data_IF_565607986940
#
_entry.id   IF_565607986940
#
_cell.length_a   1.000
_cell.length_b   1.000
_cell.length_c   1.000
_cell.angle_alpha   90.00
_cell.angle_beta   90.00
_cell.angle_gamma   90.00
#
_symmetry.space_group_name_H-M   'P 1'
#
loop_
_entity.id
_entity.type
_entity.pdbx_description
1 polymer ?
#
# COMPACT_ATOMS: atom_id res chain seq x y z
N UNK A 1 -95.34 -14.83 -44.96
CA UNK A 1 -95.75 -14.65 -43.19
C UNK A 1 -94.42 -15.04 -41.91
N UNK A 2 -93.30 -14.67 -42.74
CA UNK A 2 -91.79 -14.97 -41.95
C UNK A 2 -90.46 -14.15 -42.09
N UNK A 3 -91.22 -12.88 -42.89
CA UNK A 3 -89.91 -11.99 -43.21
C UNK A 3 -90.07 -10.77 -42.75
N UNK A 4 -91.17 -10.11 -41.61
CA UNK A 4 -91.92 -8.88 -41.66
C UNK A 4 -91.66 -8.75 -39.85
N UNK A 5 -90.34 -9.38 -39.27
CA UNK A 5 -89.76 -9.48 -38.02
C UNK A 5 -88.46 -9.24 -37.76
N UNK A 6 -87.69 -8.90 -39.13
CA UNK A 6 -86.39 -8.50 -38.26
C UNK A 6 -86.23 -6.66 -38.51
N UNK A 7 -86.63 -6.15 -38.68
CA UNK A 7 -86.35 -4.55 -39.02
C UNK A 7 -86.58 -3.62 -37.51
N UNK A 8 -86.32 -4.30 -36.22
CA UNK A 8 -86.05 -3.38 -34.93
C UNK A 8 -84.92 -3.74 -34.29
N UNK A 9 -84.17 -4.46 -34.81
CA UNK A 9 -82.66 -4.42 -34.34
C UNK A 9 -81.63 -2.86 -33.88
N UNK A 10 -82.15 -2.08 -33.42
CA UNK A 10 -80.76 -0.97 -33.51
C UNK A 10 -79.48 -1.51 -33.34
N UNK A 11 -78.89 -1.26 -34.43
CA UNK A 11 -77.39 -1.76 -33.93
C UNK A 11 -77.06 -0.17 -32.42
N UNK A 12 -76.57 -0.85 -31.55
CA UNK A 12 -76.23 -0.13 -30.72
C UNK A 12 -74.88 0.36 -31.08
N UNK A 13 -74.09 1.66 -31.07
CA UNK A 13 -73.09 2.08 -32.06
C UNK A 13 -71.81 1.64 -30.69
N UNK A 14 -71.02 0.83 -31.25
CA UNK A 14 -69.74 0.23 -30.92
C UNK A 14 -69.43 1.76 -30.34
N UNK A 15 -68.85 1.34 -29.15
CA UNK A 15 -67.72 2.44 -28.55
C UNK A 15 -66.47 2.25 -28.91
N UNK A 16 -66.41 3.40 -30.40
CA UNK A 16 -64.75 3.07 -30.28
C UNK A 16 -63.58 3.84 -29.59
N UNK A 17 -63.20 2.81 -28.77
CA UNK A 17 -61.98 3.10 -27.96
C UNK A 17 -60.48 3.49 -28.56
N UNK A 18 -60.79 4.86 -28.78
CA UNK A 18 -59.47 5.39 -29.11
C UNK A 18 -58.08 5.04 -28.87
N UNK A 19 -57.51 3.90 -28.76
CA UNK A 19 -55.95 3.62 -27.97
C UNK A 19 -55.34 4.84 -28.28
N UNK A 20 -55.63 6.09 -28.95
CA UNK A 20 -54.66 6.72 -29.61
C UNK A 20 -53.53 7.35 -28.51
N UNK A 21 -53.90 7.50 -27.13
CA UNK A 21 -53.06 8.13 -26.13
C UNK A 21 -52.24 6.99 -25.28
N UNK A 22 -52.70 5.86 -25.07
CA UNK A 22 -51.76 4.95 -24.31
C UNK A 22 -50.56 5.19 -25.03
N UNK A 23 -50.47 4.96 -26.67
CA UNK A 23 -49.14 4.81 -27.25
C UNK A 23 -48.25 5.57 -27.36
N UNK A 24 -48.25 7.29 -27.02
CA UNK A 24 -47.55 8.21 -26.84
C UNK A 24 -47.47 8.32 -25.55
N UNK A 25 -48.14 8.21 -24.52
CA UNK A 25 -47.73 7.65 -23.10
C UNK A 25 -46.66 6.58 -23.09
N UNK A 26 -46.49 5.56 -23.50
CA UNK A 26 -45.66 4.69 -23.55
C UNK A 26 -44.43 5.07 -24.03
N UNK A 27 -44.32 5.49 -25.37
CA UNK A 27 -42.76 6.28 -26.02
C UNK A 27 -42.68 7.18 -25.07
N UNK A 28 -43.18 7.94 -24.50
CA UNK A 28 -42.55 8.91 -23.58
C UNK A 28 -42.03 8.22 -22.31
N UNK A 29 -42.63 7.21 -21.93
CA UNK A 29 -41.49 6.75 -20.85
C UNK A 29 -40.99 5.80 -21.42
N UNK A 30 -40.71 5.39 -22.44
CA UNK A 30 -39.49 4.10 -23.11
C UNK A 30 -38.22 4.86 -23.23
N UNK A 31 -38.69 6.07 -23.84
CA UNK A 31 -37.53 7.47 -24.08
C UNK A 31 -36.87 7.72 -22.44
N UNK A 32 -37.57 8.03 -21.64
CA UNK A 32 -36.45 7.94 -20.17
C UNK A 32 -35.85 6.79 -19.91
N UNK A 33 -36.79 5.62 -20.03
CA UNK A 33 -36.06 4.48 -19.75
C UNK A 33 -34.86 4.15 -20.57
N UNK A 34 -35.05 3.99 -22.23
CA UNK A 34 -33.51 4.54 -22.56
C UNK A 34 -32.77 4.87 -22.44
N UNK A 35 -33.16 6.36 -21.77
CA UNK A 35 -31.86 7.68 -21.25
C UNK A 35 -31.36 7.15 -20.16
N UNK A 36 -32.32 6.86 -19.09
CA UNK A 36 -31.82 5.49 -17.91
C UNK A 36 -30.73 3.99 -17.90
N UNK A 37 -30.95 3.52 -18.82
CA UNK A 37 -30.23 2.46 -18.94
C UNK A 37 -28.97 2.61 -19.75
N UNK A 38 -29.03 3.85 -21.11
CA UNK A 38 -27.98 4.38 -21.26
C UNK A 38 -26.94 5.53 -20.55
N UNK A 39 -27.15 5.92 -19.52
CA UNK A 39 -26.62 7.04 -18.52
C UNK A 39 -26.29 5.93 -17.36
N UNK A 40 -26.61 4.75 -17.45
CA UNK A 40 -26.48 3.55 -16.55
C UNK A 40 -25.19 2.84 -17.13
N UNK A 41 -25.59 2.24 -18.02
CA UNK A 41 -24.11 2.15 -19.18
C UNK A 41 -23.13 2.83 -19.03
N UNK A 42 -23.47 4.00 -19.65
CA UNK A 42 -22.11 4.97 -19.24
C UNK A 42 -21.61 5.31 -18.20
N UNK A 43 -22.01 5.12 -16.91
CA UNK A 43 -21.43 4.93 -15.51
C UNK A 43 -20.99 3.75 -15.38
N UNK A 44 -20.98 2.89 -15.74
CA UNK A 44 -20.27 1.17 -15.48
C UNK A 44 -19.43 1.24 -16.45
N UNK A 45 -19.77 1.55 -17.51
CA UNK A 45 -18.43 1.71 -18.81
C UNK A 45 -17.24 2.90 -18.30
N UNK A 46 -17.86 4.03 -17.31
CA UNK A 46 -16.91 5.04 -17.34
C UNK A 46 -15.93 4.67 -15.67
N UNK A 47 -17.01 3.79 -14.85
CA UNK A 47 -16.08 3.42 -13.91
C UNK A 47 -15.46 1.89 -13.81
N UNK A 48 -15.51 1.01 -15.37
CA UNK A 48 -14.74 0.32 -15.62
C UNK A 48 -13.37 0.99 -16.40
N UNK A 49 -13.32 2.14 -17.06
CA UNK A 49 -12.51 2.31 -17.77
C UNK A 49 -11.65 3.67 -16.45
N UNK A 50 -12.40 3.62 -15.17
CA UNK A 50 -11.38 4.31 -13.87
C UNK A 50 -9.85 3.67 -14.08
N UNK A 51 -9.26 5.04 -14.80
CA UNK A 51 -8.06 4.68 -14.82
C UNK A 51 -7.32 4.33 -13.30
N UNK A 52 -6.70 2.98 -12.77
CA UNK A 52 -6.10 3.04 -11.67
C UNK A 52 -5.33 4.15 -11.53
N UNK A 53 -5.43 4.98 -10.98
CA UNK A 53 -5.15 5.72 -10.36
C UNK A 53 -3.89 5.26 -9.40
N UNK A 54 -2.77 5.14 -10.37
CA UNK A 54 -1.25 4.82 -9.54
C UNK A 54 -1.43 5.78 -8.27
N UNK A 55 -0.55 5.50 -6.91
CA UNK A 55 -0.55 6.73 -6.47
C UNK A 55 0.70 7.81 -6.87
N UNK A 56 0.20 8.87 -6.55
CA UNK A 56 1.58 9.78 -6.95
C UNK A 56 2.64 9.48 -7.35
N UNK A 57 3.73 9.52 -8.72
CA UNK A 57 4.89 9.22 -8.90
C UNK A 57 5.74 9.73 -7.93
N UNK A 58 5.44 10.63 -6.74
CA UNK A 58 6.23 11.59 -6.14
C UNK A 58 6.70 10.83 -4.30
N UNK A 59 7.25 11.10 -4.05
CA UNK A 59 7.46 10.92 -2.72
C UNK A 59 6.74 12.17 -1.60
N UNK A 60 6.56 11.78 -1.04
CA UNK A 60 5.76 12.85 -0.37
C UNK A 60 6.13 13.17 1.54
N UNK A 61 6.08 14.13 1.71
CA UNK A 61 6.43 14.49 3.25
C UNK A 61 4.49 15.26 3.63
N UNK A 62 3.94 14.68 4.12
CA UNK A 62 3.01 15.74 5.11
C UNK A 62 3.41 15.94 6.71
N UNK A 63 3.18 17.33 6.57
CA UNK A 63 3.56 17.66 8.05
C UNK A 63 1.80 18.27 8.82
N UNK A 64 1.67 17.46 10.22
CA UNK A 64 0.31 17.39 10.54
C UNK A 64 0.71 18.28 11.93
N UNK A 65 0.67 19.97 11.23
CA UNK A 65 -0.07 20.43 11.76
C UNK A 65 -1.06 20.96 12.39
N UNK A 66 -1.42 21.48 13.58
CA UNK A 66 -2.96 21.34 14.40
C UNK A 66 -3.82 22.50 13.71
N UNK A 67 -3.02 23.43 12.77
CA UNK A 67 -3.88 24.76 11.94
C UNK A 67 -4.43 24.36 10.93
N UNK A 68 -3.56 23.59 10.10
CA UNK A 68 -3.40 23.35 8.72
C UNK A 68 -2.42 22.00 8.27
N UNK A 69 -2.64 20.97 8.30
CA UNK A 69 -2.05 19.58 7.30
C UNK A 69 -1.28 19.86 6.22
N UNK A 70 -0.06 20.42 6.41
CA UNK A 70 0.89 20.87 4.92
C UNK A 70 1.32 19.43 4.38
N UNK A 71 1.43 19.66 2.91
CA UNK A 71 1.64 18.25 1.87
C UNK A 71 2.98 18.68 1.34
N UNK A 72 4.02 18.31 1.20
CA UNK A 72 5.32 18.56 0.24
C UNK A 72 6.14 17.77 -0.96
N UNK A 73 5.80 17.86 -1.81
CA UNK A 73 6.22 16.86 -2.56
C UNK A 73 8.10 16.93 -2.45
N UNK A 74 8.39 15.63 -2.67
CA UNK A 74 9.50 15.78 -2.36
C UNK A 74 10.61 15.44 -3.28
N UNK A 75 11.24 16.66 -4.07
CA UNK A 75 11.78 17.49 -5.42
C UNK A 75 13.16 17.99 -5.44
N UNK A 76 13.89 17.14 -4.32
CA UNK A 76 15.50 17.49 -4.37
C UNK A 76 15.57 19.68 -4.27
N UNK A 77 14.98 19.62 -3.19
CA UNK A 77 14.85 21.10 -2.30
C UNK A 77 14.55 20.94 -0.83
N UNK A 78 15.42 21.68 -0.13
CA UNK A 78 15.58 21.66 1.10
C UNK A 78 13.85 22.51 1.89
N UNK A 79 13.13 21.65 2.70
CA UNK A 79 11.96 22.24 3.35
C UNK A 79 12.32 23.38 4.07
N UNK A 80 11.47 24.11 3.76
CA UNK A 80 11.44 25.53 4.70
C UNK A 80 10.13 26.03 5.12
N UNK A 81 10.07 26.12 6.65
CA UNK A 81 8.97 26.82 6.96
C UNK A 81 8.21 27.84 6.77
N UNK A 82 7.47 28.60 7.22
CA UNK A 82 6.59 30.13 7.36
C UNK A 82 7.78 30.96 7.37
N UNK A 83 8.64 31.07 8.02
CA UNK A 83 9.79 32.41 8.15
C UNK A 83 11.06 32.18 7.46
N UNK A 84 11.21 30.91 6.69
CA UNK A 84 12.19 30.44 5.51
C UNK A 84 13.47 29.68 6.56
N UNK A 85 13.02 29.50 7.71
CA UNK A 85 13.90 28.75 8.21
C UNK A 85 13.95 27.34 7.18
N UNK A 86 14.95 26.35 7.27
CA UNK A 86 15.53 24.92 6.93
C UNK A 86 14.69 24.33 8.15
N UNK A 87 13.39 23.20 7.68
CA UNK A 87 13.10 22.22 8.47
C UNK A 87 13.50 20.96 8.31
N UNK A 88 14.17 20.69 6.81
CA UNK A 88 14.95 19.88 6.84
C UNK A 88 15.80 20.27 5.54
N UNK A 89 16.89 18.99 5.24
CA UNK A 89 17.54 19.14 3.92
C UNK A 89 17.65 18.50 3.13
N UNK A 90 17.27 18.25 1.91
CA UNK A 90 16.72 16.98 0.82
C UNK A 90 17.87 17.02 -0.27
N UNK A 91 18.59 16.40 -0.27
CA UNK A 91 19.36 15.54 -1.37
C UNK A 91 19.00 13.90 -2.00
N UNK A 92 18.74 14.19 -3.27
CA UNK A 92 17.71 13.06 -4.07
C UNK A 92 17.04 12.54 -3.35
N UNK A 93 17.34 11.39 -2.68
CA UNK A 93 16.29 10.65 -2.31
C UNK A 93 16.51 10.33 -0.50
N UNK A 94 17.40 11.27 -0.25
CA UNK A 94 17.54 11.36 1.47
C UNK A 94 16.70 12.56 1.96
N UNK A 95 16.20 12.89 3.20
CA UNK A 95 15.93 13.41 4.11
C UNK A 95 16.56 13.87 5.31
N UNK A 96 17.45 14.89 5.41
CA UNK A 96 18.25 14.36 6.49
C UNK A 96 17.49 15.75 7.44
N UNK A 97 17.44 15.55 8.89
CA UNK A 97 16.89 16.70 10.06
C UNK A 97 18.19 16.57 10.65
N UNK A 98 19.30 16.58 10.36
CA UNK A 98 20.41 16.62 11.44
C UNK A 98 21.07 18.52 11.33
N UNK A 99 21.21 19.04 12.29
CA UNK A 99 21.70 19.96 12.92
C UNK A 99 20.44 21.11 12.79
N UNK A 100 18.92 20.79 12.99
CA UNK A 100 18.10 21.65 12.91
C UNK A 100 17.71 21.16 14.38
N UNK A 101 18.04 22.53 14.73
CA UNK A 101 17.91 22.72 16.45
C UNK A 101 16.15 23.79 16.44
N UNK A 102 15.38 22.68 16.88
CA UNK A 102 14.06 23.10 17.11
C UNK A 102 13.99 22.78 18.09
N UNK A 103 14.50 23.44 19.24
CA UNK A 103 14.98 23.23 21.13
C UNK A 103 13.44 23.43 21.52
N UNK A 104 12.92 24.81 20.83
CA UNK A 104 11.85 25.41 21.40
C UNK A 104 10.51 25.52 20.36
N UNK A 105 9.50 24.44 20.81
CA UNK A 105 8.94 24.35 19.58
C UNK A 105 7.89 23.13 19.74
N UNK A 106 6.35 23.21 19.61
CA UNK A 106 5.81 22.06 19.76
C UNK A 106 5.85 20.75 18.57
N UNK A 107 5.92 20.07 18.97
CA UNK A 107 6.09 18.46 18.14
C UNK A 107 4.98 18.51 17.35
N UNK A 108 5.92 18.51 16.46
CA UNK A 108 4.90 17.99 14.95
C UNK A 108 5.11 16.68 14.33
N UNK A 109 4.29 15.78 14.25
CA UNK A 109 4.19 15.00 13.40
C UNK A 109 4.53 15.08 11.82
N UNK A 110 5.17 14.55 11.56
CA UNK A 110 5.56 14.36 10.19
C UNK A 110 5.26 12.79 9.32
N UNK A 111 4.51 12.62 8.39
CA UNK A 111 4.60 11.11 7.29
C UNK A 111 5.09 11.26 5.95
N UNK A 112 5.98 10.61 6.08
CA UNK A 112 6.47 10.22 4.86
C UNK A 112 6.40 9.10 4.42
N UNK A 113 6.00 9.31 2.86
CA UNK A 113 5.19 8.09 1.82
C UNK A 113 5.77 8.22 0.83
N UNK A 114 6.38 6.65 0.44
CA UNK A 114 7.13 6.56 -0.51
C UNK A 114 6.33 5.56 -1.51
N UNK A 115 6.15 6.34 -2.65
CA UNK A 115 5.17 5.25 -3.64
C UNK A 115 5.94 4.14 -4.13
N UNK A 116 5.10 3.82 -5.05
CA UNK A 116 5.56 2.45 -5.81
C UNK A 116 6.72 3.02 -6.97
N UNK A 117 7.35 1.71 -6.92
CA UNK A 117 8.71 1.81 -7.68
C UNK A 117 10.03 2.69 -7.40
N UNK A 118 10.02 3.43 -6.23
CA UNK A 118 10.68 4.35 -5.77
C UNK A 118 11.51 3.97 -4.20
N UNK A 119 12.32 4.02 -3.88
CA UNK A 119 12.97 3.73 -2.24
C UNK A 119 13.58 4.95 -1.70
N UNK A 120 13.51 5.37 -0.21
CA UNK A 120 13.58 7.00 0.01
C UNK A 120 14.20 6.72 1.52
N UNK A 121 15.47 7.36 1.56
CA UNK A 121 15.85 7.29 2.80
C UNK A 121 15.55 9.07 3.59
N UNK A 122 15.55 8.63 5.24
CA UNK A 122 15.68 9.41 6.23
C UNK A 122 16.30 9.27 6.91
N UNK A 123 17.24 10.73 7.43
CA UNK A 123 18.27 10.54 8.72
C UNK A 123 17.07 11.53 9.57
N UNK A 124 16.53 10.62 11.10
CA UNK A 124 16.13 11.21 12.25
C UNK A 124 16.40 12.33 12.51
N UNK A 125 15.51 13.04 13.47
CA UNK A 125 16.55 14.23 14.36
C UNK A 125 17.52 13.74 15.78
N UNK A 126 17.33 11.93 16.29
CA UNK A 126 18.05 11.34 16.32
C UNK A 126 19.19 10.51 16.04
N UNK A 127 19.67 10.66 14.58
CA UNK A 127 20.39 9.94 13.99
C UNK A 127 20.43 9.04 14.06
N UNK A 128 18.95 8.19 13.86
CA UNK A 128 18.56 7.15 13.16
C UNK A 128 18.69 7.11 11.70
N UNK A 129 19.30 6.36 11.26
CA UNK A 129 18.83 6.31 9.95
C UNK A 129 18.36 4.73 9.22
N UNK A 130 16.94 5.34 8.52
CA UNK A 130 15.59 4.86 7.84
C UNK A 130 15.89 4.92 6.33
N UNK A 131 15.70 3.62 6.01
CA UNK A 131 15.67 2.96 4.86
C UNK A 131 14.54 3.28 4.30
N UNK A 132 12.98 3.42 3.73
CA UNK A 132 12.20 3.00 3.01
C UNK A 132 11.93 2.30 1.77
N UNK A 133 11.38 1.25 1.56
CA UNK A 133 10.97 0.45 0.73
C UNK A 133 9.44 1.15 -0.18
N UNK A 134 9.69 0.71 -1.61
CA UNK A 134 8.14 1.18 -2.29
C UNK A 134 6.84 0.38 -1.98
N UNK A 135 6.35 1.70 -1.52
CA UNK A 135 4.80 1.50 -1.12
C UNK A 135 5.04 1.69 1.08
N UNK A 136 5.72 2.36 1.22
CA UNK A 136 5.91 2.80 2.48
C UNK A 136 5.16 3.86 3.03
N UNK A 137 5.42 4.12 4.27
CA UNK A 137 5.02 5.24 5.25
C UNK A 137 5.78 5.37 5.85
N UNK A 138 5.90 6.15 7.13
CA UNK A 138 6.92 6.02 7.91
C UNK A 138 5.90 7.48 8.64
N UNK A 139 5.57 7.69 10.00
CA UNK A 139 5.09 8.38 10.56
C UNK A 139 6.31 8.58 11.84
N UNK A 140 6.72 9.93 12.33
CA UNK A 140 7.82 10.25 13.03
C UNK A 140 7.96 11.90 13.35
N UNK A 141 7.56 11.72 14.75
CA UNK A 141 7.67 13.35 15.33
C UNK A 141 9.22 14.50 14.98
N UNK A 142 8.54 15.57 14.42
CA UNK A 142 9.81 16.37 13.83
C UNK A 142 11.29 16.56 14.88
N UNK A 143 10.92 15.51 16.55
CA UNK A 143 12.00 16.01 17.58
C UNK A 143 11.99 14.99 18.33
N UNK A 144 12.69 13.96 19.09
CA UNK A 144 12.44 13.59 19.94
C UNK A 144 12.67 13.95 21.68
N UNK A 145 11.99 13.55 22.15
CA UNK A 145 12.14 14.53 24.08
C UNK A 145 13.30 14.06 24.93
N UNK A 146 13.91 14.02 25.08
CA UNK A 146 15.49 13.49 26.18
C UNK A 146 14.70 12.56 27.07
N UNK A 147 15.03 11.84 27.54
CA UNK A 147 14.52 10.80 28.32
C UNK A 147 13.13 10.20 27.98
N UNK A 148 12.12 10.28 26.89
CA UNK A 148 11.30 10.34 26.55
C UNK A 148 11.64 8.71 25.45
N UNK A 149 10.87 7.80 25.34
CA UNK A 149 10.41 6.89 24.35
C UNK A 149 10.48 7.50 22.74
N UNK A 150 11.21 7.51 21.80
CA UNK A 150 11.39 7.45 20.48
C UNK A 150 10.63 6.80 19.71
N UNK A 151 9.54 7.06 19.43
CA UNK A 151 8.11 6.18 18.86
C UNK A 151 8.35 7.06 17.62
N UNK A 152 7.80 6.01 16.64
CA UNK A 152 7.29 6.04 15.01
C UNK A 152 6.51 4.95 14.83
N UNK A 153 5.86 5.67 14.24
CA UNK A 153 4.81 4.12 12.91
C UNK A 153 5.13 4.26 11.84
N UNK A 154 5.36 2.43 11.39
CA UNK A 154 6.14 1.88 10.00
C UNK A 154 4.42 1.51 9.48
N UNK A 155 4.18 1.82 8.37
CA UNK A 155 3.44 0.94 7.19
C UNK A 155 3.85 0.64 6.06
N UNK A 156 4.42 -0.62 5.83
CA UNK A 156 5.25 -1.22 4.37
C UNK A 156 6.31 -1.63 4.85
N UNK A 157 7.66 -1.69 4.11
CA UNK A 157 8.93 -2.11 4.84
C UNK A 157 10.03 -0.96 5.08
N UNK A 158 10.91 -1.18 5.93
CA UNK A 158 11.81 -0.43 6.43
C UNK A 158 12.72 -1.32 7.64
N UNK A 159 14.32 -0.76 6.67
CA UNK A 159 15.12 -1.29 7.14
C UNK A 159 16.22 0.50 8.32
N UNK A 160 15.85 -0.11 9.51
CA UNK A 160 16.36 0.57 10.86
C UNK A 160 17.56 0.22 10.91
N UNK A 161 18.95 1.25 10.94
CA UNK A 161 20.34 1.94 11.71
C UNK A 161 19.84 2.82 12.56
N UNK A 162 19.63 2.16 14.11
CA UNK A 162 18.60 3.26 15.40
C UNK A 162 20.37 3.59 15.90
N UNK A 163 20.15 4.66 16.51
CA UNK A 163 21.38 5.27 16.93
C UNK A 163 21.03 5.29 18.59
N UNK A 164 22.42 4.61 18.87
CA UNK A 164 22.55 4.53 20.50
C UNK A 164 22.11 5.20 21.68
N UNK A 165 20.85 4.94 22.21
CA UNK A 165 20.71 5.22 23.57
C UNK A 165 19.80 4.65 24.35
N UNK A 166 20.80 4.10 25.44
CA UNK A 166 20.25 3.35 26.88
C UNK A 166 19.09 3.72 27.36
N UNK A 167 19.21 5.23 27.42
CA UNK A 167 18.14 5.97 28.31
C UNK A 167 16.89 6.15 27.47
N UNK A 168 16.66 5.76 26.39
CA UNK A 168 15.32 6.43 25.13
C UNK A 168 15.43 5.20 24.49
N UNK A 169 14.46 4.33 24.39
CA UNK A 169 14.23 3.40 23.70
C UNK A 169 13.56 4.13 22.52
N UNK A 170 13.63 3.47 21.37
CA UNK A 170 13.58 3.51 20.14
C UNK A 170 12.02 2.63 19.72
N UNK A 171 11.16 2.59 19.37
CA UNK A 171 9.94 2.11 19.43
C UNK A 171 9.43 2.15 17.70
N UNK A 172 9.24 1.09 17.31
CA UNK A 172 8.64 1.00 15.91
C UNK A 172 7.11 -0.05 16.06
N UNK A 173 6.00 1.02 16.29
CA UNK A 173 4.85 0.28 15.86
C UNK A 173 4.42 0.19 14.71
N UNK A 174 4.19 -0.89 13.98
CA UNK A 174 3.48 -1.95 13.03
C UNK A 174 2.93 -2.46 13.28
N UNK A 175 1.83 -2.91 11.82
CA UNK A 175 0.72 -3.86 11.99
C UNK A 175 0.93 -5.09 12.74
N UNK A 176 0.08 -5.07 14.28
CA UNK A 176 0.11 -6.01 15.36
C UNK A 176 1.47 -6.09 16.11
N UNK A 177 2.38 -4.76 15.90
CA UNK A 177 3.88 -6.01 16.44
C UNK A 177 4.37 -4.49 17.17
N UNK A 178 4.54 -4.22 18.35
CA UNK A 178 5.84 -3.25 18.85
C UNK A 178 6.98 -3.95 18.74
N UNK A 179 7.84 -2.92 18.02
CA UNK A 179 9.62 -3.03 18.23
C UNK A 179 10.28 -2.22 19.14
N UNK A 180 11.01 -2.80 20.69
CA UNK A 180 11.34 -1.70 20.95
C UNK A 180 13.14 -2.41 20.95
N UNK A 181 13.86 -0.86 20.84
CA UNK A 181 15.84 -0.85 20.52
C UNK A 181 16.52 -0.32 21.12
N UNK A 182 17.52 -0.25 21.60
CA UNK A 182 18.58 0.46 22.21
C UNK A 182 19.31 1.00 20.98
N UNK A 183 19.12 0.64 20.23
CA UNK A 183 20.95 0.74 19.00
C UNK A 183 21.24 -0.69 18.46
N UNK A 184 20.28 -0.32 17.21
CA UNK A 184 20.14 -2.24 16.67
C UNK A 184 19.80 -1.51 15.40
N UNK A 185 20.30 -2.59 14.52
CA UNK A 185 19.99 -2.68 13.06
C UNK A 185 19.02 -3.90 12.71
N UNK A 186 17.98 -3.45 11.71
CA UNK A 186 16.79 -4.40 11.81
C UNK A 186 16.21 -3.97 10.79
N UNK A 187 15.16 -4.83 10.05
CA UNK A 187 14.28 -4.85 9.20
C UNK A 187 13.11 -5.21 9.74
N UNK A 188 12.04 -4.37 9.00
CA UNK A 188 10.60 -4.32 9.19
C UNK A 188 9.79 -4.78 7.96
N UNK A 189 9.06 -5.61 7.52
CA UNK A 189 8.16 -6.02 6.94
C UNK A 189 6.43 -5.61 7.02
N UNK A 190 5.78 -4.79 6.92
CA UNK A 190 4.36 -4.49 7.52
C UNK A 190 3.52 -3.71 5.79
N UNK A 191 3.61 -4.25 5.40
CA UNK A 191 2.39 -4.07 4.26
C UNK A 191 0.96 -4.69 4.55
N UNK A 192 -0.22 -3.23 4.42
CA UNK A 192 -1.58 -3.57 5.27
C UNK A 192 -2.43 -4.60 3.91
N UNK A 193 -1.70 -5.32 2.90
CA UNK A 193 -2.45 -5.88 1.97
C UNK A 193 -1.52 -7.37 2.02
N UNK A 194 -0.49 -7.44 3.00
CA UNK A 194 0.31 -8.53 3.55
C UNK A 194 -0.60 -9.47 4.72
N UNK A 195 -0.94 -10.50 4.56
CA UNK A 195 -0.91 -11.93 5.61
C UNK A 195 -0.02 -11.43 7.54
N UNK A 196 1.03 -10.85 7.08
CA UNK A 196 1.72 -11.27 8.20
C UNK A 196 2.24 -9.67 8.57
N UNK A 197 3.68 -9.19 9.61
CA UNK A 197 4.30 -8.72 9.81
C UNK A 197 5.60 -9.43 10.40
N UNK A 198 6.54 -8.84 10.14
CA UNK A 198 7.74 -9.79 10.16
C UNK A 198 8.62 -8.34 10.97
N UNK A 199 9.61 -8.96 11.57
CA UNK A 199 11.37 -8.12 11.97
C UNK A 199 12.13 -9.29 11.75
N UNK A 200 13.14 -8.95 10.98
CA UNK A 200 14.33 -9.52 11.00
C UNK A 200 15.52 -8.44 11.94
N UNK A 201 16.22 -8.97 12.83
CA UNK A 201 17.73 -8.59 13.33
C UNK A 201 18.67 -8.63 12.57
N UNK A 202 19.29 -7.83 12.29
CA UNK A 202 20.64 -7.61 12.06
C UNK A 202 22.32 -7.70 12.49
N UNK A 203 21.88 -6.42 13.37
CA UNK A 203 22.86 -6.78 14.73
C UNK A 203 22.61 -6.28 16.16
N UNK A 204 22.79 -6.55 16.97
CA UNK A 204 22.15 -5.92 18.58
C UNK A 204 21.00 -6.83 18.85
N UNK A 205 19.89 -6.28 20.04
CA UNK A 205 19.30 -6.61 20.04
C UNK A 205 18.02 -6.09 20.21
N UNK A 206 16.90 -7.11 19.71
CA UNK A 206 15.17 -6.58 19.68
C UNK A 206 14.46 -7.16 20.36
N UNK A 207 13.28 -5.97 21.36
CA UNK A 207 12.26 -6.72 22.17
C UNK A 207 10.93 -6.73 21.13
N UNK A 208 10.35 -7.45 20.73
CA UNK A 208 9.29 -7.84 20.22
C UNK A 208 7.89 -8.25 21.18
N UNK A 209 6.65 -7.13 20.45
CA UNK A 209 5.83 -7.61 21.34
C UNK A 209 4.46 -7.46 20.82
N UNK A 210 3.28 -8.47 21.30
CA UNK A 210 2.63 -8.71 20.48
C UNK A 210 1.19 -7.54 21.11
N UNK A 211 1.41 -6.85 20.06
CA UNK A 211 0.14 -5.74 20.58
C UNK A 211 -1.34 -6.60 20.99
N UNK A 212 -1.75 -7.19 20.52
CA UNK A 212 -3.52 -8.27 20.74
C UNK A 212 -2.91 -8.38 22.48
N UNK A 213 -2.06 -8.40 23.15
CA UNK A 213 -1.69 -9.09 24.10
C UNK A 213 -1.37 -8.20 25.17
N UNK A 214 -1.19 -6.62 24.47
CA UNK A 214 -0.45 -5.79 25.33
C UNK A 214 -0.63 -5.56 26.83
N UNK A 215 -0.22 -5.29 27.50
CA UNK A 215 -0.74 -4.79 29.01
C UNK A 215 0.16 -4.04 29.24
N UNK A 216 0.13 -2.74 29.98
CA UNK A 216 1.02 -1.45 29.30
C UNK A 216 2.02 -1.94 30.60
N UNK A 217 3.22 -1.45 30.35
CA UNK A 217 4.22 -1.76 31.25
C UNK A 217 4.95 -3.12 31.14
N UNK A 218 4.73 -3.83 30.64
CA UNK A 218 5.27 -5.59 30.75
C UNK A 218 6.33 -5.17 29.63
N UNK A 219 7.84 -5.92 29.94
CA UNK A 219 8.91 -6.65 29.20
C UNK A 219 8.12 -7.06 27.92
N UNK A 220 8.86 -6.88 26.72
CA UNK A 220 8.80 -7.74 25.14
C UNK A 220 8.58 -9.01 25.39
N UNK A 221 7.36 -9.34 24.82
CA UNK A 221 6.89 -10.73 24.61
C UNK A 221 8.26 -11.93 24.41
N UNK A 222 9.54 -11.16 23.68
CA UNK A 222 9.90 -12.01 22.95
C UNK A 222 10.90 -10.76 22.57
N UNK A 223 12.57 -11.84 22.49
CA UNK A 223 13.83 -11.26 22.76
C UNK A 223 14.46 -11.76 21.51
N UNK A 224 14.72 -11.12 20.37
CA UNK A 224 15.31 -11.58 19.21
C UNK A 224 17.19 -11.57 19.57
N UNK A 225 17.77 -12.19 18.63
CA UNK A 225 19.45 -12.65 18.53
C UNK A 225 19.37 -12.01 16.84
N UNK A 226 20.85 -11.83 16.89
CA UNK A 226 21.41 -11.78 15.16
C UNK A 226 20.99 -12.89 14.03
N UNK A 227 20.11 -13.19 13.46
CA UNK A 227 19.61 -13.57 12.04
C UNK A 227 18.49 -14.77 12.66
N UNK A 228 18.06 -13.91 13.64
CA UNK A 228 16.26 -14.29 13.86
C UNK A 228 15.30 -13.48 13.15
N UNK A 229 14.43 -14.33 12.69
CA UNK A 229 13.18 -13.67 12.27
C UNK A 229 11.79 -13.62 12.98
N UNK A 230 11.23 -12.76 13.92
CA UNK A 230 9.70 -12.91 14.68
C UNK A 230 8.84 -12.60 13.32
N UNK A 231 7.87 -13.40 13.11
CA UNK A 231 6.67 -13.25 12.18
C UNK A 231 5.28 -13.53 13.05
N UNK A 232 4.58 -12.48 12.77
CA UNK A 232 3.42 -12.13 13.31
C UNK A 232 2.05 -12.89 12.57
N UNK A 233 1.36 -14.05 12.00
CA UNK A 233 0.60 -13.70 11.29
C UNK A 233 -1.06 -13.69 12.17
N UNK A 234 -1.92 -12.40 11.44
CA UNK A 234 -3.24 -12.65 12.21
C UNK A 234 -3.75 -13.58 12.08
N UNK A 235 -4.26 -13.30 13.65
CA UNK A 235 -4.65 -14.84 14.86
C UNK A 235 -4.10 -15.72 15.19
N UNK A 236 -2.63 -15.58 14.74
CA UNK A 236 -1.44 -16.67 15.39
C UNK A 236 -0.82 -15.78 16.01
N UNK A 237 0.33 -16.90 17.03
CA UNK A 237 1.41 -16.00 17.79
C UNK A 237 2.57 -15.96 17.19
N UNK A 238 3.04 -14.65 17.58
CA UNK A 238 4.74 -14.86 16.89
C UNK A 238 5.57 -16.32 16.97
N UNK A 239 5.65 -16.63 15.88
CA UNK A 239 6.66 -17.45 15.35
C UNK A 239 8.11 -17.16 15.01
N UNK A 240 9.10 -17.40 15.72
CA UNK A 240 10.52 -16.76 15.38
C UNK A 240 11.24 -18.32 14.94
N UNK A 241 12.35 -17.83 13.58
CA UNK A 241 13.09 -18.68 12.86
C UNK A 241 14.71 -17.87 12.61
N UNK A 242 15.24 -19.01 12.03
CA UNK A 242 16.28 -18.50 11.57
C UNK A 242 16.43 -18.38 10.22
N UNK A 243 17.23 -16.55 9.55
CA UNK A 243 17.07 -16.55 8.39
C UNK A 243 18.10 -16.15 7.67
N UNK A 244 18.87 -15.98 6.61
CA UNK A 244 19.60 -15.56 5.76
C UNK A 244 19.18 -13.76 5.54
N UNK A 245 20.06 -12.79 6.53
CA UNK A 245 19.55 -11.78 6.42
C UNK A 245 19.73 -11.27 4.73
N UNK A 246 20.57 -11.47 4.00
CA UNK A 246 20.59 -11.00 2.89
C UNK A 246 19.12 -10.91 1.86
N UNK A 247 18.68 -12.22 1.93
CA UNK A 247 16.74 -12.17 1.39
C UNK A 247 16.10 -11.07 2.29
N UNK A 248 16.52 -10.22 3.13
CA UNK A 248 15.45 -9.46 3.82
C UNK A 248 15.75 -7.93 3.74
N UNK A 249 17.59 -8.00 3.19
CA UNK A 249 18.16 -6.53 3.05
C UNK A 249 18.18 -6.36 1.73
N UNK A 250 18.40 -6.91 0.91
CA UNK A 250 18.69 -7.15 -0.56
C UNK A 250 17.92 -5.83 -1.51
N UNK A 251 16.67 -5.63 -1.18
CA UNK A 251 16.19 -4.46 -1.59
C UNK A 251 16.74 -3.26 -1.38
N UNK A 252 17.78 -2.88 -0.34
CA UNK A 252 18.37 -1.44 -0.13
C UNK A 252 18.95 -1.07 -1.48
N UNK A 253 19.70 -2.48 -1.76
CA UNK A 253 20.61 -2.30 -3.16
C UNK A 253 19.77 -2.48 -4.42
N UNK A 254 18.54 -2.39 -4.15
CA UNK A 254 17.54 -2.31 -5.80
C UNK A 254 17.40 -4.06 -6.57
N UNK A 255 18.20 -5.15 -5.22
CA UNK A 255 18.00 -6.48 -5.70
C UNK A 255 16.57 -7.01 -5.28
N UNK A 256 16.01 -7.37 -6.10
CA UNK A 256 15.23 -8.41 -5.72
C UNK A 256 15.28 -10.07 -5.29
N UNK A 257 15.31 -10.38 -4.12
CA UNK A 257 15.53 -12.16 -3.68
C UNK A 257 14.09 -12.61 -3.43
N UNK A 258 13.56 -14.10 -4.41
CA UNK A 258 13.05 -15.05 -3.71
C UNK A 258 13.30 -15.90 -3.36
N UNK A 259 12.95 -16.85 -2.44
CA UNK A 259 13.72 -17.93 -2.08
C UNK A 259 12.91 -18.86 -1.61
N UNK A 260 11.97 -19.89 -2.39
CA UNK A 260 11.15 -20.75 -2.18
C UNK A 260 9.81 -19.84 -1.98
N UNK A 261 9.40 -18.61 -2.56
CA UNK A 261 8.26 -17.82 -2.55
C UNK A 261 6.86 -18.06 -3.30
N UNK A 262 5.84 -17.97 -3.41
CA UNK A 262 4.75 -18.38 -3.60
C UNK A 262 4.93 -16.57 -4.96
N UNK A 263 3.99 -17.29 -6.20
CA UNK A 263 3.83 -16.43 -7.09
C UNK A 263 3.17 -15.24 -6.55
N UNK A 264 2.39 -15.88 -5.61
CA UNK A 264 1.12 -14.68 -4.89
C UNK A 264 1.95 -13.21 -4.01
N UNK A 265 2.96 -13.72 -3.92
CA UNK A 265 3.56 -12.82 -3.01
C UNK A 265 4.84 -12.33 -3.83
N UNK A 266 5.07 -12.99 -4.73
CA UNK A 266 6.32 -12.26 -6.16
C UNK A 266 5.34 -10.87 -6.77
N UNK A 267 4.21 -11.88 -7.18
CA UNK A 267 3.23 -10.45 -7.62
C UNK A 267 3.53 -9.10 -6.65
N UNK A 268 3.09 -9.37 -5.70
CA UNK A 268 2.88 -8.14 -4.84
C UNK A 268 4.05 -7.17 -4.69
N UNK A 269 5.54 -7.93 -4.35
CA UNK A 269 7.61 -7.09 -4.83
C UNK A 269 7.20 -6.74 -6.35
N UNK A 270 6.94 -7.50 -7.28
CA UNK A 270 7.05 -7.16 -8.50
C UNK A 270 6.45 -5.63 -8.69
N UNK A 271 4.96 -5.68 -8.13
CA UNK A 271 4.21 -4.84 -8.08
C UNK A 271 4.88 -3.25 -7.31
N UNK A 272 5.03 -3.48 -6.20
CA UNK A 272 5.65 -2.78 -5.99
C UNK A 272 7.12 -1.73 -6.37
N UNK A 273 7.80 -2.56 -6.57
CA UNK A 273 9.50 -2.57 -7.18
C UNK A 273 9.28 -1.88 -8.43
N UNK A 274 8.48 -2.49 -9.29
CA UNK A 274 8.35 -1.61 -10.99
C UNK A 274 6.65 -0.25 -10.82
N UNK A 275 6.40 -0.61 -10.22
CA UNK A 275 4.95 0.46 -10.05
C UNK A 275 4.34 -0.25 -10.93
N UNK A 276 4.19 -1.17 -11.53
CA UNK A 276 3.18 -2.14 -12.02
C UNK A 276 1.82 -2.61 -11.69
N UNK A 277 0.66 -2.93 -12.63
CA UNK A 277 -0.70 -3.52 -12.10
C UNK A 277 -0.57 -5.49 -12.98
N UNK A 278 -0.47 -6.31 -11.69
CA UNK A 278 -0.37 -7.48 -12.41
C UNK A 278 -2.10 -8.29 -11.94
N UNK A 279 -2.53 -8.69 -13.19
CA UNK A 279 -3.83 -9.31 -13.24
C UNK A 279 -3.69 -10.66 -13.65
N UNK A 280 -3.74 -11.67 -12.47
CA UNK A 280 -3.67 -13.05 -12.50
C UNK A 280 -4.41 -13.74 -12.90
N UNK A 281 -5.18 -14.65 -13.90
CA UNK A 281 -6.31 -14.98 -14.49
C UNK A 281 -5.58 -16.72 -14.25
N UNK A 282 -4.55 -16.52 -14.16
CA UNK A 282 -4.42 -18.71 -13.68
C UNK A 282 -4.15 -18.92 -12.30
N UNK A 283 -5.17 -18.91 -11.63
CA UNK A 283 -4.89 -18.98 -10.15
C UNK A 283 -3.98 -20.35 -9.80
N UNK A 284 -3.58 -21.24 -10.72
CA UNK A 284 -2.87 -22.31 -10.16
C UNK A 284 -1.44 -22.07 -9.61
N UNK A 285 -1.21 -21.01 -10.51
CA UNK A 285 0.43 -19.90 -10.74
C UNK A 285 0.61 -19.65 -9.29
N UNK A 286 -0.73 -19.09 -8.96
CA UNK A 286 -0.10 -18.43 -7.79
C UNK A 286 0.21 -19.45 -6.34
N UNK A 287 0.06 -20.20 -6.26
CA UNK A 287 0.64 -21.08 -5.17
C UNK A 287 2.27 -21.72 -5.54
N UNK A 288 2.86 -22.01 -7.07
CA UNK A 288 4.16 -22.21 -7.26
C UNK A 288 5.21 -21.18 -6.71
N UNK A 289 5.80 -22.01 -6.55
CA UNK A 289 7.26 -21.76 -5.64
C UNK A 289 8.66 -21.25 -6.86
N UNK A 290 9.04 -20.00 -6.33
CA UNK A 290 10.47 -19.51 -7.11
C UNK A 290 11.23 -19.47 -6.39
N UNK A 291 12.59 -19.48 -6.80
CA UNK A 291 13.52 -19.14 -6.19
C UNK A 291 14.18 -18.24 -7.41
N UNK A 292 15.25 -17.02 -7.06
CA UNK A 292 15.99 -16.38 -8.09
C UNK A 292 16.20 -14.92 -7.26
N UNK A 293 17.46 -14.19 -7.80
CA UNK A 293 17.67 -12.96 -7.36
C UNK A 293 18.42 -12.35 -8.61
N UNK A 294 17.53 -11.11 -8.72
CA UNK A 294 17.41 -10.08 -9.62
C UNK A 294 18.01 -8.69 -9.44
N UNK A 295 18.41 -8.53 -10.39
CA UNK A 295 19.70 -6.87 -9.60
C UNK A 295 19.17 -5.72 -10.16
N UNK A 296 19.02 -6.39 -11.85
CA UNK A 296 19.24 -4.89 -12.89
C UNK A 296 17.89 -5.40 -13.86
N UNK A 297 17.79 -6.75 -13.72
CA UNK A 297 16.44 -7.24 -14.89
C UNK A 297 15.10 -6.51 -14.44
N UNK A 298 14.82 -5.96 -16.03
CA UNK A 298 13.33 -5.64 -15.88
C UNK A 298 12.30 -6.99 -15.70
N UNK A 299 11.39 -6.45 -15.25
CA UNK A 299 10.00 -7.21 -14.74
C UNK A 299 9.64 -7.84 -16.36
N UNK A 300 9.44 -7.75 -17.29
CA UNK A 300 9.65 -8.79 -18.60
C UNK A 300 10.58 -9.84 -18.24
N UNK A 301 11.75 -9.40 -17.90
CA UNK A 301 12.93 -10.73 -18.02
C UNK A 301 12.96 -11.68 -16.69
N UNK A 302 12.17 -11.02 -15.59
CA UNK A 302 11.71 -11.78 -14.18
C UNK A 302 11.11 -12.84 -15.07
N UNK A 303 9.69 -12.28 -15.59
CA UNK A 303 8.66 -12.59 -16.31
C UNK A 303 8.66 -14.11 -17.08
N UNK A 304 10.12 -13.94 -17.72
CA UNK A 304 10.50 -14.71 -19.03
C UNK A 304 10.99 -15.76 -18.01
N UNK A 305 11.90 -15.79 -17.03
CA UNK A 305 12.72 -16.37 -16.40
C UNK A 305 11.64 -17.37 -15.59
N UNK A 306 10.41 -16.51 -15.20
CA UNK A 306 9.88 -18.17 -14.52
C UNK A 306 8.54 -18.17 -15.65
N UNK A 307 8.86 -18.08 -16.97
CA UNK A 307 8.19 -18.59 -17.81
C UNK A 307 9.04 -20.26 -18.13
N UNK A 308 9.92 -20.29 -17.97
CA UNK A 308 10.70 -21.38 -18.91
C UNK A 308 10.46 -22.69 -17.42
N UNK A 309 10.43 -22.02 -16.47
CA UNK A 309 10.01 -23.44 -15.30
C UNK A 309 8.57 -23.86 -15.01
N UNK A 310 7.39 -22.74 -15.91
CA UNK A 310 5.98 -22.74 -15.42
C UNK A 310 5.57 -22.58 -16.95
N UNK A 311 4.59 -22.99 -17.52
CA UNK A 311 3.68 -22.70 -18.55
C UNK A 311 2.55 -21.99 -18.27
N UNK A 312 3.05 -20.52 -18.92
CA UNK A 312 2.00 -19.52 -18.53
C UNK A 312 2.04 -18.50 -19.60
N UNK A 313 1.26 -17.77 -20.18
CA UNK A 313 1.43 -16.62 -20.80
C UNK A 313 1.16 -14.97 -20.23
N UNK A 314 1.57 -14.27 -20.91
CA UNK A 314 1.70 -12.64 -20.41
C UNK A 314 1.52 -11.74 -21.40
N UNK A 315 0.87 -10.60 -21.20
CA UNK A 315 1.01 -9.35 -22.06
C UNK A 315 1.19 -8.26 -20.83
N UNK A 316 2.20 -7.13 -21.46
CA UNK A 316 2.64 -6.06 -20.76
C UNK A 316 1.84 -4.88 -21.59
N UNK A 317 1.53 -4.21 -21.43
CA UNK A 317 0.76 -2.81 -22.21
C UNK A 317 0.74 -1.71 -20.91
N UNK A 318 1.67 -1.17 -21.00
CA UNK A 318 2.13 -0.06 -20.02
C UNK A 318 2.49 -0.38 -18.72
N UNK A 319 1.55 0.19 -17.73
CA UNK A 319 2.24 -0.52 -16.85
C UNK A 319 1.27 -1.72 -15.97
N UNK A 320 0.34 -2.08 -17.06
CA UNK A 320 -0.14 -3.16 -16.87
C UNK A 320 0.09 -4.56 -17.47
N UNK A 321 -0.10 -5.75 -16.49
CA UNK A 321 0.68 -6.96 -16.97
C UNK A 321 -1.08 -8.35 -16.43
N UNK A 322 -0.75 -8.91 -17.80
CA UNK A 322 -2.41 -9.82 -17.66
C UNK A 322 -1.76 -11.06 -17.60
N UNK A 323 -1.57 -11.82 -16.85
CA UNK A 323 -0.92 -13.20 -17.15
C UNK A 323 -2.01 -14.32 -17.06
N UNK A 324 -2.07 -15.28 -17.73
CA UNK A 324 -3.14 -16.19 -18.85
C UNK A 324 -2.59 -17.42 -17.91
N UNK A 325 -2.98 -18.54 -18.39
CA UNK A 325 -2.37 -20.20 -18.59
C UNK A 325 -2.04 -20.12 -19.90
#
# INVERSE_FOLDING_TARGET
KAFELFEDATWDKGVVVRFKSLRATIFKYAAVFVVLIALSYAIFYSNQNADIKLPDDQVTLEVESPDSPKCFYLVSKDLTGKDGEVLAKQDKNTLDYQGINSEDGEIVYNVLRVPYGKTFEVLLPDQTHVFLNAGSSLRYPNKFQKGKDREVLLEGEGYFKVSKDKNSPFIVNANGITTEVFGTEFNITSYGDDSFTSVVLIEGSVGVTDNSKRLSGLQPDLMLKPNDMATKTKGEEISVEQVDIAEHVSWISGTLFFKNENFRSIVKKLQRHYNVVVINNYKALEEKKFTGRFDIESVEQILKTFQKSNNFNYIITKNNIIINP
#
